data_IF_885088004709
#
_entry.id   IF_885088004709
#
_cell.length_a   1.000
_cell.length_b   1.000
_cell.length_c   1.000
_cell.angle_alpha   90.00
_cell.angle_beta   90.00
_cell.angle_gamma   90.00
#
_symmetry.space_group_name_H-M   'P 1'
#
loop_
_entity.id
_entity.type
_entity.pdbx_description
1 polymer ?
#
# COMPACT_ATOMS: atom_id res chain seq x y z
N UNK A 1 13.69 16.56 -8.58
CA UNK A 1 12.33 16.31 -7.64
C UNK A 1 13.37 15.12 -7.17
N UNK A 2 13.65 14.72 -5.93
CA UNK A 2 14.31 13.72 -5.33
C UNK A 2 13.56 12.69 -4.70
N UNK A 3 12.02 12.54 -5.27
CA UNK A 3 11.22 11.53 -5.01
C UNK A 3 11.70 10.09 -5.44
N UNK A 4 12.03 8.91 -4.69
CA UNK A 4 12.19 7.80 -5.00
C UNK A 4 11.14 7.03 -6.04
N UNK A 5 9.91 7.02 -5.22
CA UNK A 5 8.96 6.70 -6.12
C UNK A 5 8.45 7.24 -7.40
N UNK A 6 8.50 8.85 -7.33
CA UNK A 6 8.46 9.11 -8.69
C UNK A 6 9.62 8.75 -9.85
N UNK A 7 10.59 8.87 -9.41
CA UNK A 7 11.55 8.08 -10.43
C UNK A 7 11.27 6.65 -10.49
N UNK A 8 10.63 6.11 -9.79
CA UNK A 8 10.27 5.09 -10.27
C UNK A 8 9.43 4.72 -11.35
N UNK A 9 8.60 5.64 -11.31
CA UNK A 9 7.04 5.74 -11.73
C UNK A 9 7.88 6.57 -12.90
N UNK A 10 7.88 6.90 -13.12
CA UNK A 10 9.09 7.82 -14.72
C UNK A 10 10.27 6.84 -15.06
N UNK A 11 10.56 5.41 -14.74
CA UNK A 11 11.33 4.81 -15.17
C UNK A 11 12.87 4.75 -15.14
N UNK A 12 12.85 6.28 -14.34
CA UNK A 12 14.36 6.81 -13.93
C UNK A 12 15.57 5.85 -13.17
N UNK A 13 14.40 4.77 -12.19
CA UNK A 13 15.11 4.01 -10.97
C UNK A 13 14.73 2.49 -11.40
N UNK A 14 15.36 1.62 -11.87
CA UNK A 14 14.61 0.38 -12.26
C UNK A 14 13.92 -0.05 -10.86
N UNK A 15 12.91 -1.01 -11.43
CA UNK A 15 12.10 -1.92 -10.77
C UNK A 15 11.69 -2.86 -11.53
N UNK A 16 11.12 -4.14 -10.56
CA UNK A 16 10.31 -5.13 -10.94
C UNK A 16 8.68 -4.69 -10.50
N UNK A 17 8.35 -4.31 -12.03
CA UNK A 17 6.60 -3.81 -12.13
C UNK A 17 6.19 -4.78 -12.33
N UNK A 18 4.82 -5.42 -11.71
CA UNK A 18 4.05 -6.38 -11.85
C UNK A 18 2.77 -5.68 -12.79
N UNK A 19 2.42 -4.32 -12.49
CA UNK A 19 1.32 -3.36 -13.30
C UNK A 19 1.63 -2.32 -13.37
N UNK A 20 1.05 -1.64 -14.64
CA UNK A 20 0.64 0.03 -14.65
C UNK A 20 -0.16 -0.11 -15.48
N UNK A 21 -0.96 1.49 -15.29
CA UNK A 21 -1.78 1.91 -16.07
C UNK A 21 -1.27 3.57 -16.22
N UNK A 22 -2.16 3.95 -16.72
CA UNK A 22 -2.22 5.73 -16.53
C UNK A 22 -2.18 6.33 -15.19
N UNK A 23 -2.59 5.70 -14.24
CA UNK A 23 -2.94 6.87 -13.44
C UNK A 23 -1.50 6.01 -11.78
N UNK A 24 -1.23 4.55 -12.31
CA UNK A 24 -0.48 3.94 -11.09
C UNK A 24 0.42 2.95 -11.90
N UNK A 25 1.71 2.63 -10.80
CA UNK A 25 2.46 2.17 -10.11
C UNK A 25 2.65 0.80 -9.83
N UNK A 26 2.34 -0.53 -10.04
CA UNK A 26 2.58 -1.67 -8.67
C UNK A 26 4.52 -2.24 -9.40
N UNK A 27 4.75 -2.21 -8.23
CA UNK A 27 6.30 -2.75 -7.94
C UNK A 27 6.26 -3.83 -6.51
N UNK A 28 7.26 -4.78 -7.08
CA UNK A 28 7.98 -5.80 -6.07
C UNK A 28 8.47 -4.17 -5.03
N UNK A 29 8.05 -5.06 -3.24
CA UNK A 29 9.06 -4.13 -2.59
C UNK A 29 10.34 -4.90 -2.25
N UNK A 30 11.39 -4.32 -2.48
CA UNK A 30 12.63 -4.37 -2.50
C UNK A 30 13.05 -5.51 -0.67
N UNK A 31 12.23 -4.68 0.05
CA UNK A 31 12.27 -5.71 1.27
C UNK A 31 11.15 -6.64 1.25
N UNK A 32 10.77 -6.90 1.40
CA UNK A 32 9.35 -8.17 1.12
C UNK A 32 9.38 -8.48 2.09
N UNK A 33 7.76 -8.52 2.92
CA UNK A 33 7.53 -9.56 4.16
C UNK A 33 7.18 -10.45 3.37
N UNK A 34 6.51 -10.97 2.11
CA UNK A 34 6.02 -12.11 1.88
C UNK A 34 6.10 -12.08 0.39
N UNK A 35 6.23 -13.62 -0.28
CA UNK A 35 6.64 -13.44 -1.59
C UNK A 35 5.83 -12.79 -1.95
N UNK A 36 6.05 -11.94 -3.24
CA UNK A 36 5.06 -10.98 -4.01
C UNK A 36 4.36 -9.79 -3.07
N UNK A 37 5.39 -9.20 -1.93
CA UNK A 37 4.83 -8.11 -1.33
C UNK A 37 5.31 -7.08 -2.31
N UNK A 38 3.58 -5.97 -2.49
CA UNK A 38 4.16 -5.25 -3.88
C UNK A 38 3.26 -4.07 -3.23
N UNK A 39 3.66 -2.89 -3.47
CA UNK A 39 3.86 -1.45 -3.66
C UNK A 39 2.92 -0.75 -4.63
N UNK A 40 2.40 -0.30 -4.82
CA UNK A 40 1.04 0.29 -5.52
C UNK A 40 1.30 1.78 -5.59
N UNK A 41 1.71 2.88 -6.73
CA UNK A 41 1.89 4.34 -6.14
C UNK A 41 1.06 4.63 -7.06
N UNK A 42 0.48 5.82 -7.14
CA UNK A 42 0.02 6.93 -7.89
C UNK A 42 1.31 7.85 -8.73
N UNK A 43 0.98 7.82 -10.18
CA UNK A 43 1.81 8.83 -10.56
C UNK A 43 2.03 9.90 -10.45
N UNK A 44 1.16 10.58 -10.45
CA UNK A 44 1.16 12.03 -9.85
C UNK A 44 1.51 12.07 -8.08
N UNK A 45 2.59 12.55 -8.07
CA UNK A 45 2.88 12.99 -6.50
C UNK A 45 2.09 13.22 -5.45
N UNK A 46 1.49 12.51 -4.56
CA UNK A 46 0.94 12.55 -2.85
C UNK A 46 1.55 12.08 -2.22
N UNK A 47 1.90 12.88 -1.27
CA UNK A 47 2.97 12.02 -0.03
C UNK A 47 2.26 11.36 0.68
N UNK A 48 0.58 11.97 0.79
CA UNK A 48 -0.40 10.97 1.54
C UNK A 48 -1.84 10.45 1.19
N UNK A 49 -2.48 9.94 1.09
CA UNK A 49 -3.82 10.00 1.20
C UNK A 49 -4.84 11.26 0.99
N UNK A 50 -4.41 12.27 2.13
CA UNK A 50 -4.83 13.30 2.09
C UNK A 50 -4.72 14.34 0.59
N UNK A 51 -3.38 14.07 0.13
CA UNK A 51 -2.81 14.85 -1.06
C UNK A 51 -3.83 14.26 -2.16
N UNK A 52 -4.16 12.92 -2.55
CA UNK A 52 -5.11 12.57 -3.59
C UNK A 52 -5.97 13.47 -4.39
N UNK A 53 -6.14 14.17 -4.82
CA UNK A 53 -7.72 14.52 -5.59
C UNK A 53 -8.49 13.23 -5.66
N UNK A 54 -9.60 14.22 -5.11
CA UNK A 54 -10.68 12.61 -5.37
C UNK A 54 -10.93 11.78 -6.50
N UNK A 55 -10.71 12.70 -8.10
CA UNK A 55 -10.96 12.01 -8.93
C UNK A 55 -10.00 10.86 -9.37
N UNK A 56 -9.12 11.12 -8.61
CA UNK A 56 -7.57 10.19 -8.71
C UNK A 56 -7.93 8.82 -7.77
N UNK A 57 -8.46 8.95 -6.54
CA UNK A 57 -8.86 7.98 -5.75
C UNK A 57 -9.17 6.67 -6.48
N UNK A 58 -10.69 6.52 -7.43
CA UNK A 58 -10.84 5.74 -7.74
C UNK A 58 -9.92 4.79 -9.03
N UNK A 59 -9.35 5.43 -9.93
CA UNK A 59 -8.51 4.97 -10.52
C UNK A 59 -7.45 3.73 -9.94
N UNK A 60 -6.46 5.14 -8.67
CA UNK A 60 -5.01 4.25 -8.07
C UNK A 60 -5.79 2.77 -7.10
N UNK A 61 -7.48 2.70 -6.69
CA UNK A 61 -8.00 1.65 -6.29
C UNK A 61 -8.31 0.58 -7.39
N UNK A 62 -8.85 0.71 -8.17
CA UNK A 62 -9.16 0.21 -9.43
C UNK A 62 -7.35 -0.59 -9.59
N UNK A 63 -6.38 -0.15 -9.76
CA UNK A 63 -5.11 -0.79 -9.90
C UNK A 63 -4.58 -1.36 -8.64
N UNK A 64 -5.22 -1.23 -7.53
CA UNK A 64 -4.86 -2.09 -6.21
C UNK A 64 -5.55 -3.48 -6.40
N UNK A 65 -6.95 -2.90 -7.27
CA UNK A 65 -7.60 -4.22 -7.11
C UNK A 65 -6.83 -5.21 -8.18
N UNK A 66 -6.33 -4.52 -9.33
CA UNK A 66 -6.02 -5.45 -10.68
C UNK A 66 -4.36 -6.18 -10.00
N UNK A 67 -3.73 -5.14 -9.66
CA UNK A 67 -2.64 -5.89 -8.98
C UNK A 67 -2.63 -7.00 -8.07
N UNK A 68 -3.74 -6.98 -7.01
CA UNK A 68 -4.32 -8.33 -6.15
C UNK A 68 -4.70 -9.09 -6.83
N UNK A 69 -5.58 -9.25 -7.55
CA UNK A 69 -5.92 -10.35 -8.67
C UNK A 69 -4.62 -10.90 -9.47
N UNK A 70 -3.39 -10.49 -10.09
CA UNK A 70 -2.78 -10.70 -10.84
C UNK A 70 -1.61 -11.56 -9.70
N UNK A 71 -1.45 -11.11 -8.90
CA UNK A 71 -1.11 -11.54 -7.30
C UNK A 71 -1.61 -12.88 -6.93
N UNK A 72 -3.08 -12.66 -7.02
CA UNK A 72 -3.77 -14.51 -6.56
C UNK A 72 -3.77 -15.42 -7.52
N UNK A 73 -3.55 -14.79 -9.11
CA UNK A 73 -3.67 -16.00 -10.01
C UNK A 73 -2.31 -16.26 -10.06
N UNK A 74 -1.17 -15.40 -9.92
CA UNK A 74 0.51 -16.24 -10.37
C UNK A 74 0.36 -16.33 -9.21
N UNK A 75 0.28 -16.51 -7.43
CA UNK A 75 1.30 -17.01 -6.37
C UNK A 75 0.51 -17.97 -5.33
N UNK A 76 -0.83 -17.93 -5.88
CA UNK A 76 -2.13 -19.06 -5.10
C UNK A 76 -1.97 -18.13 -3.80
N UNK A 77 -1.66 -17.34 -3.25
CA UNK A 77 -2.15 -16.91 -1.75
C UNK A 77 -3.37 -17.60 -1.25
N UNK A 78 -3.42 -17.39 -0.02
CA UNK A 78 -4.78 -17.84 0.67
C UNK A 78 -5.69 -16.27 1.29
N UNK A 79 -4.63 -15.21 1.00
CA UNK A 79 -5.29 -14.03 1.77
C UNK A 79 -4.09 -12.95 1.23
N UNK A 80 -4.95 -11.75 2.07
CA UNK A 80 -4.51 -10.92 1.62
C UNK A 80 -3.93 -9.99 2.81
N UNK A 81 -3.29 -9.04 2.88
CA UNK A 81 -2.96 -7.67 3.89
C UNK A 81 -2.92 -6.48 3.04
N UNK A 82 -3.85 -5.77 2.70
CA UNK A 82 -3.76 -4.31 2.27
C UNK A 82 -3.71 -3.20 2.85
N UNK A 83 -2.82 -2.40 2.92
CA UNK A 83 -2.93 -1.28 3.83
C UNK A 83 -2.26 -0.23 3.60
N UNK A 84 -2.06 1.16 4.26
CA UNK A 84 -1.18 1.98 3.73
C UNK A 84 -0.79 2.83 5.30
N UNK A 85 0.51 2.73 5.19
CA UNK A 85 1.47 3.54 6.43
C UNK A 85 1.26 4.91 6.20
N UNK A 86 0.43 5.48 6.99
CA UNK A 86 0.04 6.88 7.17
C UNK A 86 1.27 7.93 8.08
N UNK A 87 1.71 8.21 7.38
CA UNK A 87 3.23 9.29 8.54
C UNK A 87 4.27 8.26 8.90
N UNK A 88 5.36 8.85 9.43
CA UNK A 88 6.20 8.33 10.01
C UNK A 88 6.20 7.60 11.38
N UNK A 89 5.39 8.14 12.04
CA UNK A 89 5.08 7.14 13.31
C UNK A 89 4.31 5.68 12.75
N UNK A 90 3.69 5.70 11.74
CA UNK A 90 3.39 4.47 11.28
C UNK A 90 4.12 3.47 10.50
N UNK A 91 4.98 4.06 10.41
CA UNK A 91 6.30 3.43 9.60
C UNK A 91 6.54 3.30 8.11
N UNK A 92 5.76 5.12 7.87
CA UNK A 92 5.90 5.45 6.28
C UNK A 92 7.60 5.91 6.24
N UNK A 93 8.11 5.65 5.05
CA UNK A 93 9.69 5.95 5.05
C UNK A 93 9.61 6.67 3.71
N UNK A 94 9.39 6.52 2.77
CA UNK A 94 8.82 7.62 1.62
C UNK A 94 8.07 8.55 1.53
N UNK A 95 7.88 9.41 1.62
CA UNK A 95 6.94 10.55 1.11
C UNK A 95 6.34 10.67 -0.10
N UNK A 96 5.53 9.33 -0.47
CA UNK A 96 4.93 9.18 -1.69
C UNK A 96 4.02 8.29 -1.42
N UNK A 97 2.67 8.54 -1.71
CA UNK A 97 1.55 7.65 -0.97
C UNK A 97 1.86 6.31 -2.24
N UNK A 98 1.99 5.33 -1.00
CA UNK A 98 2.24 3.62 -1.27
C UNK A 98 1.19 2.93 -0.79
N UNK A 99 0.52 1.71 -1.31
CA UNK A 99 -1.00 0.83 -0.98
C UNK A 99 0.24 -0.42 -0.78
N UNK A 100 0.24 -0.94 0.46
CA UNK A 100 1.16 -2.13 0.79
C UNK A 100 0.03 -3.34 0.20
N UNK A 101 0.57 -4.05 -0.59
CA UNK A 101 0.04 -5.51 -1.13
C UNK A 101 0.61 -6.80 -0.27
N UNK A 102 0.04 -7.29 0.77
CA UNK A 102 0.75 -8.40 1.14
C UNK A 102 -0.02 -9.73 0.72
N UNK A 103 0.77 -10.56 0.11
CA UNK A 103 0.07 -11.98 -0.09
C UNK A 103 0.19 -12.47 1.14
N UNK A 104 -0.65 -13.32 1.58
CA UNK A 104 -0.45 -14.05 2.83
C UNK A 104 -1.08 -15.33 3.14
N UNK A 105 0.16 -16.13 3.12
CA UNK A 105 0.30 -17.63 3.15
C UNK A 105 0.11 -18.42 4.71
N UNK A 106 0.02 -19.21 4.71
CA UNK A 106 -0.59 -20.47 5.96
C UNK A 106 1.22 -20.41 6.48
N UNK A 107 0.93 -20.48 7.58
CA UNK A 107 2.09 -20.07 8.49
C UNK A 107 3.29 -18.97 8.15
N UNK A 108 3.12 -17.91 7.75
CA UNK A 108 3.58 -17.30 7.06
C UNK A 108 4.27 -16.48 8.66
N UNK A 109 3.74 -16.97 9.68
CA UNK A 109 4.18 -16.38 10.79
C UNK A 109 3.36 -15.08 11.05
N UNK A 110 3.05 -14.26 10.40
CA UNK A 110 1.87 -13.15 10.00
C UNK A 110 1.31 -12.75 11.14
N UNK A 111 0.20 -11.79 11.33
CA UNK A 111 -1.04 -11.76 12.11
C UNK A 111 -1.89 -10.65 11.53
N UNK A 112 -2.66 -9.88 11.78
CA UNK A 112 -4.05 -9.28 11.03
C UNK A 112 -3.86 -7.34 11.93
N UNK A 113 -4.34 -6.74 11.36
CA UNK A 113 -4.35 -4.88 11.06
C UNK A 113 -4.32 -5.41 12.89
N UNK A 114 -5.03 -5.52 13.59
CA UNK A 114 -5.68 -6.02 14.87
C UNK A 114 -4.07 -5.96 16.19
N UNK A 115 -3.20 -6.57 15.19
CA UNK A 115 -2.00 -6.53 15.45
C UNK A 115 -0.55 -5.36 15.71
N UNK A 116 -1.59 -3.91 14.71
CA UNK A 116 -0.64 -2.84 14.85
C UNK A 116 -0.41 -2.50 15.58
N UNK A 117 -1.38 -2.04 16.64
CA UNK A 117 -1.19 -1.03 17.81
C UNK A 117 -2.32 -1.81 19.21
N UNK A 118 -1.66 -1.62 20.24
CA UNK A 118 -2.20 -1.85 21.17
C UNK A 118 -2.40 -0.96 22.20
N UNK A 119 -3.35 0.19 21.58
CA UNK A 119 -3.63 1.36 22.25
C UNK A 119 -5.40 1.63 22.48
N UNK A 120 -6.08 0.76 22.94
CA UNK A 120 -7.70 0.76 23.04
C UNK A 120 -7.98 2.77 23.95
N UNK A 121 -9.27 2.90 23.24
CA UNK A 121 -9.31 4.04 23.89
C UNK A 121 -9.52 3.83 25.95
N UNK A 122 -9.61 4.84 26.08
CA UNK A 122 -10.54 4.84 27.95
C UNK A 122 -11.50 5.47 27.94
N UNK A 123 -11.72 6.40 26.53
CA UNK A 123 -13.71 6.63 26.48
C UNK A 123 -14.54 5.81 25.50
N UNK A 124 -15.60 6.00 25.52
CA UNK A 124 -16.33 5.37 25.74
C UNK A 124 -16.62 5.57 23.55
N UNK A 125 -16.69 4.85 23.13
CA UNK A 125 -16.87 4.98 21.58
C UNK A 125 -17.70 5.94 21.36
N UNK A 126 -18.73 5.83 21.82
CA UNK A 126 -19.86 7.14 21.39
C UNK A 126 -19.32 8.31 21.74
N UNK A 127 -18.60 8.46 22.47
CA UNK A 127 -17.81 9.97 23.25
C UNK A 127 -17.02 9.91 22.20
N UNK A 128 -16.37 9.21 21.64
CA UNK A 128 -15.43 9.53 20.48
C UNK A 128 -16.01 9.94 19.30
N UNK A 129 -16.81 9.21 19.20
CA UNK A 129 -17.76 9.87 17.77
C UNK A 129 -18.32 10.83 17.78
N UNK A 130 -18.53 11.54 18.44
CA UNK A 130 -19.38 12.76 18.96
C UNK A 130 -18.49 13.76 18.91
N UNK A 131 -17.04 13.68 18.86
CA UNK A 131 -16.21 14.83 18.35
C UNK A 131 -16.15 14.97 17.23
#
# INVERSE_FOLDING_TARGET
MKCLFCKIGRREIPAEVVYEDSAAVAFLDIHPRAPGHTVVIPRLHAASLFEVVPADLGPLFIAVQTTARRLKEALHPQGFTIGINHGRISGQVVEHLHIHIIPRFEGDGGGSLHAVVANPPHEAVSVIADK
#
